data_IF_331990316084
#
_entry.id   IF_331990316084
#
_cell.length_a   1.000
_cell.length_b   1.000
_cell.length_c   1.000
_cell.angle_alpha   90.00
_cell.angle_beta   90.00
_cell.angle_gamma   90.00
#
_symmetry.space_group_name_H-M   'P 1'
#
loop_
_entity.id
_entity.type
_entity.pdbx_description
1 polymer ?
#
# COMPACT_ATOMS: atom_id res chain seq x y z
N UNK A 1 -7.11 5.68 18.95
CA UNK A 1 -6.18 6.09 17.96
C UNK A 1 -6.73 5.46 16.83
N UNK A 2 -6.99 5.82 15.53
CA UNK A 2 -7.08 5.13 14.45
C UNK A 2 -5.57 5.08 13.35
N UNK A 3 -5.85 3.56 13.22
CA UNK A 3 -4.54 2.88 12.35
C UNK A 3 -5.08 2.79 11.19
N UNK A 4 -4.74 2.72 10.31
CA UNK A 4 -4.87 2.13 8.55
C UNK A 4 -3.66 0.94 8.11
N UNK A 5 -3.65 0.02 7.52
CA UNK A 5 -2.94 -1.03 6.85
C UNK A 5 -2.96 -1.23 5.23
N UNK A 6 -1.60 -0.82 4.71
CA UNK A 6 -1.93 -1.10 3.62
C UNK A 6 -0.25 -2.03 3.00
N UNK A 7 -0.75 -2.71 1.72
CA UNK A 7 0.02 -3.16 1.10
C UNK A 7 0.48 -2.50 0.31
N UNK A 8 2.00 -1.83 0.18
CA UNK A 8 2.42 -0.76 -1.06
C UNK A 8 3.21 -1.80 -1.71
N UNK A 9 3.47 -1.37 -3.14
CA UNK A 9 4.37 -2.28 -4.04
C UNK A 9 5.62 -1.51 -3.53
N UNK A 10 6.92 -1.66 -4.22
CA UNK A 10 8.43 -1.18 -3.90
C UNK A 10 8.57 0.39 -4.27
N UNK A 11 8.05 0.24 -5.59
CA UNK A 11 7.98 1.57 -6.33
C UNK A 11 6.88 2.70 -5.72
N UNK A 12 5.57 2.36 -5.27
CA UNK A 12 5.05 2.96 -3.92
C UNK A 12 5.45 3.34 -2.84
N UNK A 13 6.71 2.36 -2.38
CA UNK A 13 7.27 2.61 -0.57
C UNK A 13 8.36 3.33 -1.25
N UNK A 14 9.05 3.64 -2.40
CA UNK A 14 10.11 4.59 -2.61
C UNK A 14 9.55 5.81 -2.85
N UNK A 15 8.68 6.04 -3.69
CA UNK A 15 7.67 7.23 -3.50
C UNK A 15 7.12 7.49 -2.20
N UNK A 16 6.95 7.25 -1.18
CA UNK A 16 6.57 7.39 -0.13
C UNK A 16 7.57 7.71 1.00
N UNK A 17 8.61 7.08 1.07
CA UNK A 17 9.98 7.47 1.27
C UNK A 17 10.27 9.17 1.06
N UNK A 18 10.24 9.06 -0.50
CA UNK A 18 10.91 10.45 -0.71
C UNK A 18 9.92 11.48 -0.83
N UNK A 19 8.64 11.18 -0.14
CA UNK A 19 7.79 12.31 0.14
C UNK A 19 7.59 12.67 1.61
N UNK A 20 8.86 11.55 2.50
CA UNK A 20 9.23 11.63 3.92
C UNK A 20 10.05 11.85 4.43
N UNK A 21 11.22 12.64 3.08
CA UNK A 21 12.42 12.43 3.34
C UNK A 21 12.74 14.25 4.09
N UNK A 22 11.47 14.65 4.45
CA UNK A 22 11.53 15.86 5.73
C UNK A 22 11.62 15.44 6.84
N UNK A 23 10.80 14.04 6.94
CA UNK A 23 10.67 13.87 8.44
C UNK A 23 11.45 13.04 9.62
N UNK A 24 11.87 12.76 10.75
CA UNK A 24 12.58 12.72 11.28
C UNK A 24 12.04 11.09 11.17
N UNK A 25 13.34 10.23 10.41
CA UNK A 25 13.48 8.76 10.20
C UNK A 25 14.12 8.04 11.54
N UNK A 26 13.51 6.84 12.08
CA UNK A 26 13.62 5.68 13.01
C UNK A 26 14.34 4.57 12.37
N UNK A 27 14.85 4.16 12.87
CA UNK A 27 15.92 2.91 12.48
C UNK A 27 16.13 2.21 13.54
N UNK A 28 15.25 2.46 15.20
CA UNK A 28 15.45 1.29 15.69
C UNK A 28 14.21 0.27 15.98
N UNK A 29 13.43 0.20 14.99
CA UNK A 29 12.68 -0.92 15.28
C UNK A 29 12.76 -1.68 14.40
N UNK A 30 12.97 -3.20 15.37
CA UNK A 30 12.91 -4.57 14.27
C UNK A 30 12.37 -5.04 13.00
N UNK A 31 12.95 -5.49 12.11
CA UNK A 31 12.22 -5.62 10.98
C UNK A 31 11.43 -4.67 10.15
N UNK A 32 11.97 -3.61 10.13
CA UNK A 32 11.06 -2.31 9.63
C UNK A 32 12.17 -2.08 8.70
N UNK A 33 11.84 -1.64 7.88
CA UNK A 33 12.67 -0.58 6.51
C UNK A 33 13.21 0.67 6.94
N UNK A 34 11.54 1.42 7.28
CA UNK A 34 12.04 2.75 7.69
C UNK A 34 10.59 3.10 8.74
N UNK A 35 10.79 3.91 9.73
CA UNK A 35 9.79 4.65 10.47
C UNK A 35 9.89 6.41 10.36
N UNK A 36 8.96 7.08 9.69
CA UNK A 36 9.07 7.83 10.20
C UNK A 36 8.27 8.61 10.92
N UNK A 37 8.42 9.76 11.90
CA UNK A 37 7.60 10.31 12.70
C UNK A 37 7.10 11.71 12.21
N UNK A 38 5.83 11.52 12.45
CA UNK A 38 4.71 12.74 11.56
C UNK A 38 5.05 13.80 12.93
N UNK A 39 4.11 15.10 12.72
CA UNK A 39 3.82 15.88 13.62
C UNK A 39 2.88 15.45 14.52
N UNK A 40 1.86 14.53 13.87
CA UNK A 40 0.47 14.54 14.23
C UNK A 40 0.20 12.89 13.45
N UNK A 41 1.38 11.22 14.04
CA UNK A 41 1.96 10.14 13.85
C UNK A 41 2.73 9.85 13.53
N UNK A 42 2.67 8.37 12.92
CA UNK A 42 4.24 7.90 12.56
C UNK A 42 3.53 6.95 11.25
N UNK A 43 4.61 6.51 10.76
CA UNK A 43 4.07 5.65 9.46
C UNK A 43 4.96 4.99 9.80
N UNK A 44 5.15 3.38 9.53
CA UNK A 44 6.00 2.28 9.68
C UNK A 44 6.27 1.25 8.58
N UNK A 45 6.73 1.09 8.12
CA UNK A 45 7.02 0.19 6.85
C UNK A 45 7.62 -0.95 7.04
N UNK A 46 7.26 -1.97 6.82
CA UNK A 46 7.78 -3.31 7.02
C UNK A 46 8.41 -4.26 5.76
N UNK A 47 9.97 -5.02 6.06
CA UNK A 47 10.09 -5.99 4.87
C UNK A 47 8.70 -6.47 4.04
N UNK A 48 7.76 -7.09 4.60
CA UNK A 48 6.91 -7.75 3.90
C UNK A 48 5.99 -6.50 3.07
N UNK A 49 6.49 -5.47 2.99
CA UNK A 49 5.39 -4.10 2.12
C UNK A 49 4.22 -4.00 2.79
N UNK A 50 4.10 -4.40 3.75
CA UNK A 50 3.26 -3.77 4.89
C UNK A 50 3.64 -2.55 5.32
N UNK A 51 2.52 -1.90 5.25
CA UNK A 51 2.55 -0.33 5.93
C UNK A 51 1.50 0.10 6.68
N UNK A 52 2.12 0.51 7.96
CA UNK A 52 1.48 0.98 8.86
C UNK A 52 0.62 2.61 8.97
N UNK A 53 -0.12 3.17 9.18
CA UNK A 53 -0.26 4.52 9.00
C UNK A 53 -1.01 4.95 10.36
N UNK A 54 -0.63 5.66 11.42
CA UNK A 54 -0.87 5.92 12.62
C UNK A 54 -0.85 7.18 12.92
N UNK A 55 -2.20 7.70 12.81
CA UNK A 55 -2.47 9.53 13.40
C UNK A 55 -3.16 10.56 12.20
N UNK A 56 -3.52 11.02 12.01
CA UNK A 56 -4.77 12.25 11.45
C UNK A 56 -3.80 12.58 10.00
N UNK A 57 -2.51 12.82 10.44
CA UNK A 57 -1.74 12.99 9.13
C UNK A 57 -1.07 11.71 8.10
N UNK A 58 -0.88 10.91 8.76
CA UNK A 58 -0.47 9.28 8.35
C UNK A 58 -1.63 9.06 7.37
N UNK A 59 -3.04 8.76 8.00
CA UNK A 59 -4.07 8.51 6.96
C UNK A 59 -4.45 9.30 5.79
N UNK A 60 -4.13 10.61 6.26
CA UNK A 60 -4.35 11.26 4.91
C UNK A 60 -3.70 10.79 3.64
N UNK A 61 -2.21 10.61 4.38
CA UNK A 61 -1.50 9.92 3.06
C UNK A 61 -1.86 8.64 2.27
N UNK A 62 -1.94 7.85 3.38
CA UNK A 62 -2.64 6.30 3.65
C UNK A 62 -4.16 6.48 1.79
N UNK A 63 -5.07 7.45 2.35
CA UNK A 63 -5.80 7.64 1.47
C UNK A 63 -5.43 7.66 -0.20
N UNK A 64 -4.03 8.45 -0.33
CA UNK A 64 -3.80 8.82 -1.81
C UNK A 64 -3.31 7.48 -2.36
N UNK A 65 -2.42 6.36 -1.60
CA UNK A 65 -2.56 5.47 -2.07
C UNK A 65 -3.34 4.78 -2.38
N UNK A 66 -4.53 4.70 -1.83
CA UNK A 66 -5.97 3.30 -2.06
C UNK A 66 -6.83 3.52 -3.26
N UNK A 67 -6.64 5.08 -3.37
CA UNK A 67 -7.33 5.49 -5.13
C UNK A 67 -6.34 5.45 -5.96
N UNK A 68 -5.07 5.10 -5.84
CA UNK A 68 -4.06 4.43 -7.03
C UNK A 68 -4.39 2.82 -6.91
N UNK A 69 -4.50 2.42 -6.03
CA UNK A 69 -4.63 1.00 -6.17
C UNK A 69 -5.89 0.45 -6.79
N UNK A 70 -6.85 1.06 -7.21
CA UNK A 70 -8.32 0.54 -8.17
C UNK A 70 -7.99 0.59 -9.58
N UNK A 71 -7.32 1.19 -10.10
CA UNK A 71 -6.87 0.99 -11.54
C UNK A 71 -6.72 0.08 -12.42
N UNK A 72 -5.79 -1.60 -11.71
CA UNK A 72 -5.78 -2.31 -12.00
C UNK A 72 -6.29 -3.96 -11.22
N UNK A 73 -7.75 -3.44 -11.14
CA UNK A 73 -8.35 -4.68 -11.91
C UNK A 73 -8.66 -5.73 -13.38
N UNK A 74 -7.25 -6.22 -13.48
CA UNK A 74 -6.98 -6.92 -15.02
C UNK A 74 -8.19 -8.30 -14.98
N UNK A 75 -9.27 -8.02 -15.49
CA UNK A 75 -10.51 -9.25 -15.51
C UNK A 75 -9.97 -9.80 -17.15
N UNK A 76 -9.19 -10.59 -16.67
CA UNK A 76 -8.49 -11.29 -17.71
C UNK A 76 -9.66 -12.99 -18.35
N UNK A 77 -9.80 -12.68 -19.41
CA UNK A 77 -10.97 -13.99 -19.90
C UNK A 77 -10.86 -15.00 -20.28
N UNK A 78 -10.91 -16.22 -19.32
CA UNK A 78 -10.45 -17.61 -19.81
C UNK A 78 -11.93 -18.02 -21.09
N UNK A 79 -11.86 -17.84 -21.96
CA UNK A 79 -12.66 -18.64 -22.87
C UNK A 79 -13.06 -18.58 -24.10
N UNK A 80 -11.97 -17.21 -24.74
CA UNK A 80 -12.19 -17.04 -26.22
C UNK A 80 -12.24 -18.30 -27.48
N UNK A 81 -11.80 -19.72 -26.48
CA UNK A 81 -11.28 -20.58 -27.36
C UNK A 81 -12.10 -22.06 -27.04
N UNK A 82 -13.55 -21.78 -26.03
CA UNK A 82 -14.45 -22.95 -25.93
C UNK A 82 -14.99 -23.74 -27.49
N UNK A 83 -14.84 -24.30 -27.99
CA UNK A 83 -14.92 -25.08 -29.19
C UNK A 83 -16.57 -26.02 -28.79
N UNK A 84 -16.77 -26.37 -27.84
CA UNK A 84 -17.43 -27.18 -27.02
C UNK A 84 -17.95 -26.48 -25.68
N UNK A 85 -19.34 -25.73 -25.90
CA UNK A 85 -19.98 -25.17 -24.37
C UNK A 85 -21.10 -26.50 -24.69
N UNK A 86 -21.41 -26.48 -23.24
CA UNK A 86 -22.30 -28.00 -23.07
C UNK A 86 -23.52 -27.60 -23.55
N UNK A 87 -24.47 -28.17 -25.10
CA UNK A 87 -25.72 -28.15 -25.30
C UNK A 87 -26.94 -28.11 -23.44
N UNK A 88 -27.16 -27.43 -23.76
CA UNK A 88 -28.52 -27.07 -22.82
C UNK A 88 -29.67 -27.42 -23.33
N UNK A 89 -30.39 -28.12 -23.33
CA UNK A 89 -31.93 -28.45 -23.54
C UNK A 89 -32.90 -27.83 -22.86
#
# INVERSE_FOLDING_TARGET
MKTKTLTLTKSQLQLLEQQLQGYPRRTDVPHTLFQFKLETGHITAYRSLKVVFSGPQALSLAQQFIEHSTESTGSDEVGTGDYFGPMIV
#
